data_IF_910451380609
#
_entry.id   IF_910451380609
#
_cell.length_a   1.000
_cell.length_b   1.000
_cell.length_c   1.000
_cell.angle_alpha   90.00
_cell.angle_beta   90.00
_cell.angle_gamma   90.00
#
_symmetry.space_group_name_H-M   'P 1'
#
loop_
_entity.id
_entity.type
_entity.pdbx_description
1 polymer ?
#
# COMPACT_ATOMS: atom_id res chain seq x y z
N UNK A 1 10.64 -42.83 -40.92
CA UNK A 1 9.51 -42.06 -42.37
C UNK A 1 9.81 -40.71 -42.55
N UNK A 2 9.95 -40.57 -43.97
CA UNK A 2 9.71 -39.12 -44.60
C UNK A 2 8.29 -38.75 -44.46
N UNK A 3 7.84 -38.30 -43.09
CA UNK A 3 6.51 -37.11 -43.49
C UNK A 3 6.57 -36.58 -44.44
N UNK A 4 5.53 -36.68 -45.32
CA UNK A 4 5.69 -35.48 -46.60
C UNK A 4 5.56 -34.50 -45.65
N UNK A 5 6.13 -32.65 -46.59
CA UNK A 5 6.37 -31.79 -45.71
C UNK A 5 5.47 -30.99 -45.96
N UNK A 6 4.21 -31.42 -47.07
CA UNK A 6 2.64 -30.23 -46.71
C UNK A 6 1.87 -30.76 -45.73
N UNK A 7 1.98 -32.56 -45.30
CA UNK A 7 1.21 -32.58 -44.27
C UNK A 7 2.01 -32.47 -42.84
N UNK A 8 3.42 -32.70 -42.86
CA UNK A 8 3.94 -32.39 -41.37
C UNK A 8 3.26 -30.04 -41.13
N UNK A 9 3.32 -29.54 -42.51
CA UNK A 9 3.14 -28.05 -42.15
C UNK A 9 1.86 -28.20 -41.66
N UNK A 10 0.72 -28.68 -42.34
CA UNK A 10 -0.71 -28.56 -41.72
C UNK A 10 -0.72 -29.61 -39.90
N UNK A 11 0.41 -30.21 -39.51
CA UNK A 11 0.11 -30.66 -38.09
C UNK A 11 0.76 -29.90 -37.20
N UNK A 12 1.49 -29.06 -37.65
CA UNK A 12 2.70 -28.51 -36.99
C UNK A 12 1.26 -27.07 -36.88
N UNK A 13 0.64 -26.28 -37.79
CA UNK A 13 -0.62 -25.42 -37.88
C UNK A 13 -1.79 -26.15 -37.18
N UNK A 14 -2.15 -26.97 -36.93
CA UNK A 14 -3.43 -28.06 -35.80
C UNK A 14 -2.51 -27.76 -34.25
N UNK A 15 -1.17 -27.79 -34.25
CA UNK A 15 -0.09 -27.88 -32.74
C UNK A 15 -0.52 -26.50 -32.35
N UNK A 16 -0.19 -25.62 -32.66
CA UNK A 16 -0.29 -24.26 -32.39
C UNK A 16 -1.30 -23.50 -32.41
N UNK A 17 -2.47 -24.13 -33.08
CA UNK A 17 -4.02 -23.73 -32.80
C UNK A 17 -4.58 -24.14 -31.30
N UNK A 18 -3.92 -25.56 -31.24
CA UNK A 18 -3.98 -25.81 -29.81
C UNK A 18 -3.53 -25.37 -28.70
N UNK A 19 -2.17 -25.26 -28.85
CA UNK A 19 -1.85 -24.24 -28.21
C UNK A 19 -2.16 -22.69 -27.80
N UNK A 20 -2.95 -22.07 -29.01
CA UNK A 20 -3.13 -20.43 -29.54
C UNK A 20 -4.79 -20.83 -28.40
N UNK A 21 -5.41 -22.07 -28.66
CA UNK A 21 -6.85 -22.12 -28.03
C UNK A 21 -6.82 -22.25 -26.55
N UNK A 22 -5.42 -22.80 -25.91
CA UNK A 22 -4.54 -22.83 -24.56
C UNK A 22 -4.87 -21.66 -23.67
N UNK A 23 -3.96 -20.52 -24.60
CA UNK A 23 -3.93 -19.20 -23.99
C UNK A 23 -4.50 -18.05 -24.24
N UNK A 24 -5.90 -18.73 -24.90
CA UNK A 24 -7.11 -17.76 -24.70
C UNK A 24 -8.06 -18.15 -23.48
N UNK A 25 -7.66 -19.07 -22.59
CA UNK A 25 -8.46 -19.92 -21.56
C UNK A 25 -7.65 -18.78 -20.09
N UNK A 26 -6.87 -18.63 -20.24
CA UNK A 26 -6.44 -17.46 -19.13
C UNK A 26 -7.12 -16.14 -18.50
N UNK A 27 -7.08 -15.32 -17.93
CA UNK A 27 -7.47 -13.99 -17.69
C UNK A 27 -7.32 -13.16 -18.63
N UNK A 28 -8.03 -12.59 -19.22
CA UNK A 28 -7.97 -11.52 -20.24
C UNK A 28 -7.79 -10.12 -19.54
N UNK A 29 -7.93 -9.54 -18.63
CA UNK A 29 -7.49 -8.64 -17.83
C UNK A 29 -6.71 -8.49 -16.21
N UNK A 30 -5.70 -7.95 -16.33
CA UNK A 30 -5.10 -7.38 -15.05
C UNK A 30 -4.95 -6.04 -14.55
N UNK A 31 -5.63 -6.24 -13.35
CA UNK A 31 -6.02 -4.89 -12.85
C UNK A 31 -4.82 -4.62 -11.90
N UNK A 32 -3.72 -3.43 -11.64
CA UNK A 32 -2.90 -2.59 -10.79
C UNK A 32 -3.57 -1.83 -10.19
N UNK A 33 -3.75 -1.81 -9.04
CA UNK A 33 -4.45 -0.45 -8.18
C UNK A 33 -2.85 0.33 -7.78
N UNK A 34 -2.99 1.70 -8.30
CA UNK A 34 -1.96 2.84 -7.39
C UNK A 34 -2.92 3.81 -6.44
N UNK A 35 -2.59 3.77 -5.07
CA UNK A 35 -2.53 5.14 -4.09
C UNK A 35 -1.32 6.21 -3.88
N UNK A 36 -1.80 7.15 -4.31
CA UNK A 36 -0.43 7.94 -4.14
C UNK A 36 0.53 7.97 -4.87
N UNK A 37 0.45 7.44 -6.11
CA UNK A 37 1.61 6.64 -6.74
C UNK A 37 2.56 5.85 -6.57
N UNK A 38 2.00 5.21 -5.11
CA UNK A 38 2.61 4.15 -4.56
C UNK A 38 1.85 2.88 -5.11
N UNK A 39 2.52 1.76 -5.78
CA UNK A 39 1.66 -0.03 -6.07
C UNK A 39 1.06 0.17 -4.72
N UNK A 40 -0.54 -0.32 -4.50
CA UNK A 40 -1.16 -0.81 -3.33
C UNK A 40 -1.99 -2.22 -3.37
N UNK A 41 -1.92 -2.61 -4.79
CA UNK A 41 -2.00 -4.11 -4.94
C UNK A 41 -2.49 -4.18 -6.91
N UNK A 42 -1.60 -5.34 -7.01
CA UNK A 42 -2.19 -6.01 -8.75
C UNK A 42 -2.76 -7.23 -7.87
N UNK A 43 -4.17 -7.05 -9.02
CA UNK A 43 -5.22 -7.69 -9.01
C UNK A 43 -4.71 -8.54 -10.32
N UNK A 44 -4.37 -10.13 -9.94
CA UNK A 44 -4.10 -11.18 -11.24
C UNK A 44 -2.44 -10.80 -11.63
N UNK A 45 -2.10 -11.31 -12.70
CA UNK A 45 -0.79 -11.75 -12.63
C UNK A 45 -0.22 -11.31 -13.61
N UNK A 46 0.56 -10.09 -13.50
CA UNK A 46 0.87 -9.18 -15.47
C UNK A 46 2.02 -9.84 -15.92
N UNK A 47 2.79 -10.27 -15.39
CA UNK A 47 4.13 -11.04 -15.94
C UNK A 47 3.26 -12.18 -16.70
N UNK A 48 1.93 -13.49 -15.89
CA UNK A 48 2.07 -14.42 -16.87
C UNK A 48 1.30 -13.32 -17.80
N UNK A 49 -0.07 -12.47 -18.07
CA UNK A 49 -0.70 -11.81 -18.95
C UNK A 49 0.62 -11.17 -20.12
N UNK A 50 1.37 -11.14 -19.45
CA UNK A 50 2.51 -10.14 -20.76
C UNK A 50 3.34 -11.41 -21.64
N UNK A 51 3.85 -12.65 -20.78
CA UNK A 51 4.18 -13.58 -21.58
C UNK A 51 3.33 -14.56 -22.20
N UNK A 52 1.59 -14.77 -22.00
CA UNK A 52 0.79 -14.98 -23.04
C UNK A 52 0.82 -14.41 -24.42
N UNK A 53 0.20 -12.62 -24.26
CA UNK A 53 0.85 -12.14 -25.40
C UNK A 53 1.78 -12.18 -26.49
N UNK A 54 2.69 -11.86 -25.65
CA UNK A 54 4.02 -12.10 -26.41
C UNK A 54 3.93 -13.31 -27.19
N UNK A 55 3.67 -14.63 -26.33
CA UNK A 55 3.50 -15.90 -27.00
C UNK A 55 2.34 -15.81 -28.27
N UNK A 56 1.10 -15.60 -27.96
CA UNK A 56 0.09 -15.37 -28.85
C UNK A 56 0.57 -14.62 -30.38
N UNK A 57 1.10 -13.38 -30.17
CA UNK A 57 1.46 -12.40 -31.34
C UNK A 57 2.80 -13.26 -31.90
N UNK A 58 3.73 -14.03 -31.12
CA UNK A 58 4.60 -15.08 -32.40
C UNK A 58 3.71 -16.16 -33.37
N UNK A 59 2.59 -17.11 -32.02
CA UNK A 59 2.16 -18.21 -32.70
C UNK A 59 1.22 -17.93 -33.70
N UNK A 60 0.12 -17.00 -34.10
CA UNK A 60 -0.46 -16.37 -34.14
C UNK A 60 0.27 -16.24 -35.85
N UNK A 61 1.08 -15.72 -36.49
CA UNK A 61 1.33 -15.40 -38.06
C UNK A 61 1.93 -17.25 -38.21
N UNK A 62 2.93 -17.36 -37.40
CA UNK A 62 3.59 -18.92 -37.55
C UNK A 62 2.49 -19.95 -38.15
N UNK A 63 1.15 -20.02 -37.32
CA UNK A 63 0.22 -20.77 -38.02
C UNK A 63 -0.31 -20.42 -39.17
N UNK A 64 -0.48 -19.35 -40.05
CA UNK A 64 -0.97 -19.00 -41.18
C UNK A 64 0.75 -19.11 -42.12
N UNK A 65 1.45 -19.05 -41.65
CA UNK A 65 2.45 -19.43 -42.56
C UNK A 65 3.09 -20.80 -42.93
N UNK A 66 2.80 -21.79 -41.85
CA UNK A 66 2.58 -23.28 -42.20
C UNK A 66 1.44 -23.70 -42.65
N UNK A 67 0.09 -22.70 -43.00
CA UNK A 67 -1.49 -23.16 -43.37
C UNK A 67 -0.72 -22.50 -45.12
N UNK A 68 -0.01 -21.67 -45.26
CA UNK A 68 0.39 -20.73 -46.44
C UNK A 68 0.78 -22.25 -46.94
N UNK A 69 1.75 -22.49 -46.58
CA UNK A 69 3.25 -23.31 -47.27
C UNK A 69 2.49 -24.57 -47.76
N UNK A 70 1.68 -25.45 -47.16
CA UNK A 70 0.89 -26.67 -46.99
C UNK A 70 -0.20 -26.40 -48.00
N UNK A 71 -0.77 -25.41 -48.01
CA UNK A 71 -1.63 -25.22 -49.14
C UNK A 71 -0.88 -24.75 -50.58
N UNK A 72 0.18 -24.27 -50.62
CA UNK A 72 1.27 -24.00 -51.75
C UNK A 72 1.62 -25.36 -52.49
N UNK A 73 2.01 -26.72 -51.47
CA UNK A 73 2.42 -27.76 -51.73
C UNK A 73 1.33 -28.41 -52.11
N UNK A 74 -0.31 -28.33 -51.68
CA UNK A 74 -1.46 -29.57 -52.03
C UNK A 74 -1.60 -28.75 -53.18
N UNK A 75 -2.03 -27.50 -53.50
CA UNK A 75 -2.36 -27.13 -54.74
C UNK A 75 -1.48 -27.46 -55.88
N UNK A 76 -0.11 -27.13 -55.78
CA UNK A 76 1.18 -27.64 -57.01
C UNK A 76 0.84 -29.54 -57.27
N UNK A 77 0.54 -30.20 -56.23
CA UNK A 77 -0.13 -31.52 -56.49
C UNK A 77 -1.76 -31.67 -57.28
N UNK A 78 -2.76 -30.56 -57.40
CA UNK A 78 -3.65 -30.40 -57.96
C UNK A 78 -4.73 -30.85 -56.82
N UNK A 79 -4.87 -31.06 -55.63
CA UNK A 79 -5.53 -30.81 -54.58
C UNK A 79 -6.34 -29.65 -54.55
N UNK A 80 -7.66 -29.76 -54.60
CA UNK A 80 -8.24 -28.40 -54.75
C UNK A 80 -8.73 -27.85 -53.53
N UNK A 81 -7.57 -26.55 -53.20
CA UNK A 81 -7.72 -25.99 -51.94
C UNK A 81 -8.66 -24.34 -51.86
N UNK A 82 -9.82 -24.41 -52.64
CA UNK A 82 -10.84 -23.71 -53.19
C UNK A 82 -11.29 -22.83 -51.39
N UNK A 83 -11.53 -23.76 -50.59
CA UNK A 83 -11.93 -23.65 -49.51
C UNK A 83 -11.18 -22.87 -48.33
N UNK A 84 -10.18 -22.77 -48.81
CA UNK A 84 -8.82 -22.97 -47.83
C UNK A 84 -9.06 -21.06 -48.24
N UNK A 85 -8.74 -21.18 -49.50
CA UNK A 85 -8.56 -19.39 -50.30
C UNK A 85 -9.85 -18.64 -49.96
N UNK A 86 -11.03 -19.04 -49.74
CA UNK A 86 -12.03 -18.09 -49.32
C UNK A 86 -12.39 -17.77 -47.49
N UNK A 87 -11.44 -18.35 -46.77
CA UNK A 87 -11.17 -18.76 -45.74
C UNK A 87 -10.10 -17.20 -45.62
N UNK A 88 -8.83 -17.03 -46.31
CA UNK A 88 -8.21 -16.86 -46.33
C UNK A 88 -8.34 -15.21 -47.16
N UNK A 89 -8.84 -14.99 -47.80
CA UNK A 89 -9.51 -13.95 -48.51
C UNK A 89 -9.99 -13.20 -47.55
N UNK A 90 -10.98 -13.25 -46.51
CA UNK A 90 -11.53 -12.84 -45.72
C UNK A 90 -10.83 -11.82 -44.36
N UNK A 91 -9.86 -11.75 -44.54
CA UNK A 91 -8.91 -11.65 -43.58
C UNK A 91 -8.46 -9.92 -42.98
N UNK A 92 -9.57 -9.94 -41.86
CA UNK A 92 -9.82 -8.76 -41.28
C UNK A 92 -8.24 -8.32 -40.39
N UNK A 93 -7.92 -6.59 -40.46
CA UNK A 93 -6.65 -6.32 -40.01
C UNK A 93 -6.27 -6.17 -38.62
N UNK A 94 -6.69 -7.27 -37.82
CA UNK A 94 -6.35 -7.24 -36.42
C UNK A 94 -5.56 -8.54 -36.46
N UNK A 95 -3.93 -8.18 -35.84
CA UNK A 95 -3.25 -9.84 -35.86
C UNK A 95 -3.00 -9.78 -34.50
N UNK A 96 -3.39 -11.23 -34.39
CA UNK A 96 -2.51 -11.83 -32.93
C UNK A 96 -3.56 -11.56 -31.47
N UNK A 97 -2.95 -10.25 -31.10
CA UNK A 97 -3.31 -9.91 -29.81
C UNK A 97 -2.97 -8.20 -29.68
N UNK A 98 -4.11 -7.62 -29.17
CA UNK A 98 -4.10 -5.64 -29.15
C UNK A 98 -3.98 -6.04 -27.56
N UNK A 99 -3.00 -5.11 -26.71
CA UNK A 99 -2.99 -4.70 -25.26
C UNK A 99 -3.92 -3.17 -25.41
N UNK A 100 -4.66 -3.27 -24.64
CA UNK A 100 -5.57 -1.91 -24.24
C UNK A 100 -5.22 -1.48 -22.55
N UNK A 101 -4.98 -0.39 -22.89
CA UNK A 101 -4.60 0.30 -21.24
C UNK A 101 -5.24 1.28 -21.04
N UNK A 102 -6.16 1.21 -20.04
CA UNK A 102 -7.26 1.78 -19.93
C UNK A 102 -6.60 2.38 -18.01
N UNK A 103 -6.51 3.87 -17.82
CA UNK A 103 -6.53 4.53 -16.64
C UNK A 103 -7.46 4.75 -16.20
N UNK A 104 -7.99 5.01 -15.16
CA UNK A 104 -8.83 4.86 -14.34
C UNK A 104 -8.61 5.84 -13.07
N UNK A 105 -8.84 6.99 -12.68
CA UNK A 105 -8.71 7.76 -11.13
C UNK A 105 -9.88 7.60 -10.71
N UNK A 106 -10.24 7.19 -9.45
CA UNK A 106 -11.16 6.98 -8.98
C UNK A 106 -11.05 8.39 -7.01
N UNK A 107 -12.01 9.28 -7.32
CA UNK A 107 -11.57 9.98 -6.21
C UNK A 107 -11.33 11.21 -6.57
N UNK A 108 -10.98 12.24 -5.00
CA UNK A 108 -10.09 13.27 -4.99
C UNK A 108 -9.14 13.27 -3.26
N UNK A 109 -8.06 13.95 -3.87
CA UNK A 109 -7.28 14.13 -2.72
C UNK A 109 -6.55 13.41 -2.17
N UNK A 110 -6.90 13.24 -0.57
CA UNK A 110 -6.16 11.73 0.13
C UNK A 110 -6.89 10.48 0.05
N UNK A 111 -8.22 10.39 -0.85
CA UNK A 111 -8.74 8.88 -1.28
C UNK A 111 -8.68 8.69 -2.62
N UNK A 112 -7.94 9.49 -3.48
CA UNK A 112 -7.66 9.64 -4.66
C UNK A 112 -6.99 7.93 -4.97
N UNK A 113 -7.57 7.45 -5.94
CA UNK A 113 -6.52 6.50 -6.69
C UNK A 113 -6.67 6.21 -7.71
N UNK A 114 -5.41 5.57 -8.46
CA UNK A 114 -5.22 5.56 -9.84
C UNK A 114 -5.37 3.88 -9.76
N UNK A 115 -6.45 3.43 -10.97
CA UNK A 115 -6.50 2.17 -11.64
C UNK A 115 -5.96 1.89 -12.50
N UNK A 116 -5.16 1.58 -13.04
CA UNK A 116 -4.51 0.89 -14.97
C UNK A 116 -5.03 -0.65 -14.87
N UNK A 117 -6.02 -0.21 -15.81
CA UNK A 117 -6.68 -1.76 -16.07
C UNK A 117 -5.57 -2.06 -17.50
N UNK A 118 -5.11 -3.13 -17.63
CA UNK A 118 -4.30 -3.32 -18.89
C UNK A 118 -4.88 -5.10 -19.16
N UNK A 119 -5.49 -4.48 -20.36
CA UNK A 119 -6.50 -5.55 -20.93
C UNK A 119 -6.05 -5.94 -22.28
N UNK A 120 -6.19 -7.42 -22.39
CA UNK A 120 -5.27 -7.62 -23.80
C UNK A 120 -6.67 -8.54 -24.40
N UNK A 121 -7.22 -8.22 -25.74
CA UNK A 121 -7.70 -8.47 -26.09
C UNK A 121 -7.53 -9.02 -27.65
N UNK A 122 -7.23 -10.78 -27.20
CA UNK A 122 -6.80 -11.53 -27.97
C UNK A 122 -8.04 -11.87 -28.95
N UNK A 123 -7.35 -12.02 -30.77
CA UNK A 123 -7.84 -12.34 -31.73
C UNK A 123 -8.97 -13.36 -31.84
N UNK A 124 -9.82 -13.79 -31.43
CA UNK A 124 -11.02 -15.19 -31.03
C UNK A 124 -11.31 -15.19 -32.41
N UNK A 125 -11.87 -14.43 -33.30
CA UNK A 125 -12.39 -14.62 -34.82
C UNK A 125 -11.37 -15.19 -35.80
N UNK A 126 -10.10 -14.52 -35.32
CA UNK A 126 -8.65 -14.84 -35.90
C UNK A 126 -8.22 -16.31 -35.68
N UNK A 127 -8.31 -16.49 -34.87
CA UNK A 127 -8.41 -18.12 -34.26
C UNK A 127 -9.19 -19.04 -34.66
N UNK A 128 -10.51 -19.05 -34.83
CA UNK A 128 -11.88 -19.69 -35.36
C UNK A 128 -11.48 -19.68 -36.93
N UNK A 129 -11.61 -18.53 -37.59
CA UNK A 129 -10.89 -19.02 -38.93
C UNK A 129 -9.22 -19.41 -39.00
N UNK A 130 -8.59 -19.74 -38.43
CA UNK A 130 -7.40 -20.19 -38.71
C UNK A 130 -7.64 -21.53 -38.26
N UNK A 131 -8.65 -22.67 -37.44
CA UNK A 131 -9.05 -23.44 -37.04
C UNK A 131 -10.35 -24.25 -38.44
N UNK A 132 -10.75 -22.96 -38.83
CA UNK A 132 -11.91 -23.77 -40.36
C UNK A 132 -10.75 -23.82 -41.47
N UNK A 133 -9.81 -23.01 -41.41
CA UNK A 133 -8.56 -22.71 -42.32
C UNK A 133 -7.77 -24.19 -42.07
N UNK A 134 -7.14 -24.73 -40.97
CA UNK A 134 -7.11 -26.21 -41.25
C UNK A 134 -7.92 -27.13 -41.61
N UNK A 135 -9.07 -27.27 -40.79
CA UNK A 135 -10.14 -28.11 -41.21
C UNK A 135 -10.44 -28.54 -42.47
N UNK A 136 -10.38 -27.47 -43.32
CA UNK A 136 -10.58 -27.04 -45.03
C UNK A 136 -9.67 -27.97 -45.95
N UNK A 137 -8.11 -27.38 -45.41
CA UNK A 137 -6.76 -28.44 -46.14
C UNK A 137 -6.98 -29.97 -45.99
N UNK A 138 -7.60 -29.88 -44.04
CA UNK A 138 -7.28 -31.47 -44.08
C UNK A 138 -8.32 -32.22 -44.70
N UNK A 139 -9.89 -31.75 -44.93
CA UNK A 139 -10.79 -32.13 -45.73
C UNK A 139 -10.67 -32.20 -47.13
N UNK A 140 -9.77 -31.10 -47.59
CA UNK A 140 -9.51 -31.25 -49.49
C UNK A 140 -7.88 -32.67 -49.54
N UNK A 141 -7.28 -33.15 -48.82
CA UNK A 141 -6.73 -34.48 -48.60
C UNK A 141 -8.01 -35.58 -47.98
N UNK A 142 -8.44 -36.13 -48.30
CA UNK A 142 -9.10 -37.55 -47.96
C UNK A 142 -8.69 -38.62 -47.80
N UNK A 143 -7.47 -38.88 -48.61
CA UNK A 143 -7.01 -39.55 -49.12
C UNK A 143 -5.65 -39.92 -47.71
N UNK A 144 -5.24 -39.12 -46.68
CA UNK A 144 -4.35 -38.60 -45.61
C UNK A 144 -5.30 -39.23 -44.80
N UNK A 145 -4.63 -40.17 -43.84
CA UNK A 145 -5.41 -41.02 -42.80
C UNK A 145 -4.70 -39.85 -41.40
N UNK A 146 -5.44 -38.98 -41.64
CA UNK A 146 -4.92 -37.44 -40.55
C UNK A 146 -5.33 -38.22 -38.97
N UNK A 147 -6.41 -38.85 -38.93
CA UNK A 147 -6.27 -39.74 -37.59
C UNK A 147 -4.87 -40.38 -36.65
N UNK A 148 -4.78 -41.22 -38.03
CA UNK A 148 -3.78 -42.25 -37.70
C UNK A 148 -2.33 -41.36 -37.67
N UNK A 149 -2.44 -40.44 -38.46
CA UNK A 149 -0.79 -39.49 -38.29
C UNK A 149 -1.17 -38.83 -37.08
N UNK A 150 -2.15 -38.41 -36.09
CA UNK A 150 -2.62 -37.94 -35.17
C UNK A 150 -2.21 -38.91 -34.14
N UNK A 151 -2.88 -40.00 -33.67
CA UNK A 151 -2.48 -41.11 -33.22
C UNK A 151 -0.79 -41.55 -33.31
N UNK A 152 -0.36 -41.72 -33.98
CA UNK A 152 1.45 -41.62 -34.26
C UNK A 152 1.94 -41.04 -33.51
N UNK A 153 1.85 -39.49 -33.65
CA UNK A 153 2.15 -38.51 -33.03
C UNK A 153 2.05 -38.46 -31.68
N UNK A 154 0.78 -38.71 -31.10
CA UNK A 154 0.38 -39.03 -29.88
C UNK A 154 1.57 -39.84 -29.24
N UNK A 155 1.45 -40.81 -30.00
CA UNK A 155 2.36 -42.45 -29.20
C UNK A 155 3.44 -42.13 -29.39
N UNK A 156 4.34 -41.11 -29.98
CA UNK A 156 5.78 -40.93 -29.66
C UNK A 156 6.21 -40.85 -28.71
N UNK A 157 7.43 -41.30 -28.42
CA UNK A 157 7.74 -41.66 -26.74
C UNK A 157 8.42 -40.10 -26.25
N UNK A 158 8.71 -39.47 -26.64
CA UNK A 158 9.19 -38.01 -26.71
C UNK A 158 7.76 -37.04 -25.91
N UNK A 159 7.15 -36.95 -27.02
CA UNK A 159 5.42 -36.98 -26.57
C UNK A 159 5.29 -36.72 -25.42
N UNK A 160 4.50 -38.16 -25.48
CA UNK A 160 4.63 -39.03 -23.90
C UNK A 160 5.42 -38.91 -23.06
N UNK A 161 6.88 -38.12 -22.94
CA UNK A 161 7.27 -38.04 -21.85
C UNK A 161 7.33 -36.59 -21.45
N UNK A 162 7.13 -35.91 -22.48
CA UNK A 162 6.67 -34.41 -22.42
C UNK A 162 5.18 -34.23 -21.46
N UNK A 163 4.31 -35.23 -21.92
CA UNK A 163 3.14 -35.44 -21.47
C UNK A 163 2.67 -35.70 -19.80
N UNK A 164 3.51 -36.46 -19.96
CA UNK A 164 3.70 -37.02 -18.44
C UNK A 164 4.79 -36.27 -17.27
N UNK A 165 5.46 -35.68 -18.04
CA UNK A 165 6.46 -34.29 -17.09
C UNK A 165 5.21 -33.55 -16.80
N UNK A 166 4.61 -33.01 -17.66
CA UNK A 166 3.49 -31.66 -17.56
C UNK A 166 2.58 -31.88 -16.62
N UNK A 167 1.72 -32.95 -16.48
CA UNK A 167 0.94 -33.74 -15.70
C UNK A 167 1.24 -33.79 -14.07
N UNK A 168 3.02 -34.77 -13.91
CA UNK A 168 3.51 -34.72 -12.98
C UNK A 168 3.34 -32.94 -12.42
N UNK A 169 4.65 -32.21 -13.15
CA UNK A 169 4.37 -30.90 -12.93
C UNK A 169 3.29 -30.27 -12.16
N UNK A 170 1.92 -30.27 -13.23
CA UNK A 170 0.92 -29.65 -12.67
C UNK A 170 0.34 -30.19 -11.56
N UNK A 171 0.06 -31.90 -10.76
CA UNK A 171 -0.24 -32.11 -9.69
C UNK A 171 0.77 -31.95 -8.08
N UNK A 172 2.00 -31.78 -8.55
CA UNK A 172 3.04 -31.69 -7.92
C UNK A 172 3.10 -29.96 -7.32
N UNK A 173 2.82 -29.15 -8.39
CA UNK A 173 2.30 -27.55 -8.07
C UNK A 173 0.87 -27.28 -7.45
N UNK A 174 -0.49 -28.16 -7.43
CA UNK A 174 -1.36 -28.12 -6.90
C UNK A 174 -0.83 -28.17 -5.71
N UNK A 175 -0.21 -29.55 -5.46
CA UNK A 175 0.35 -30.05 -3.94
C UNK A 175 0.88 -29.02 -3.22
N UNK A 176 2.03 -28.17 -3.49
CA UNK A 176 2.11 -27.02 -3.23
C UNK A 176 1.52 -25.80 -3.07
N UNK A 177 0.71 -25.62 -4.00
CA UNK A 177 -0.49 -24.80 -3.47
C UNK A 177 -1.39 -24.93 -2.73
N UNK A 178 -1.52 -25.77 -2.15
CA UNK A 178 -3.01 -26.49 -1.12
C UNK A 178 -1.66 -26.40 -0.28
N UNK A 179 -0.83 -26.62 -0.05
CA UNK A 179 -0.07 -26.55 1.42
C UNK A 179 0.63 -25.51 1.57
N UNK A 180 0.71 -24.25 0.42
CA UNK A 180 1.03 -22.68 1.12
C UNK A 180 -0.29 -22.36 1.37
N UNK A 181 -1.35 -22.57 0.63
CA UNK A 181 -2.77 -21.75 1.59
C UNK A 181 -2.86 -22.34 2.53
N UNK A 182 -2.96 -23.75 2.88
CA UNK A 182 -3.45 -24.31 4.03
C UNK A 182 -2.41 -23.65 5.40
N UNK A 183 -1.35 -23.00 5.08
CA UNK A 183 -0.27 -23.15 5.76
C UNK A 183 -0.74 -22.12 6.96
N UNK A 184 -1.35 -20.06 6.51
CA UNK A 184 -1.73 -19.43 7.14
C UNK A 184 -2.77 -19.94 7.75
N UNK A 185 -3.75 -20.52 7.44
CA UNK A 185 -4.54 -21.07 8.18
C UNK A 185 -4.42 -22.01 9.36
N UNK A 186 -3.47 -22.78 8.82
CA UNK A 186 -2.99 -23.94 10.34
C UNK A 186 -2.10 -22.87 11.02
N UNK A 187 -1.23 -21.89 10.71
CA UNK A 187 -0.61 -21.40 11.94
C UNK A 187 -1.51 -20.32 12.11
N UNK A 188 -2.65 -19.54 11.84
CA UNK A 188 -4.30 -18.89 12.60
C UNK A 188 -4.68 -19.15 13.46
N UNK A 189 -4.88 -20.96 13.03
CA UNK A 189 -6.05 -22.03 13.76
C UNK A 189 -4.83 -22.29 15.03
N UNK A 190 -3.59 -22.52 15.10
CA UNK A 190 -2.82 -22.80 16.61
C UNK A 190 -2.39 -21.76 17.24
N UNK A 191 -2.05 -20.50 16.77
CA UNK A 191 -2.15 -19.36 17.46
C UNK A 191 -3.41 -18.61 18.30
N UNK A 192 -4.25 -19.20 17.33
CA UNK A 192 -5.79 -18.77 18.07
C UNK A 192 -6.14 -19.93 19.25
N UNK A 193 -6.02 -21.27 18.86
CA UNK A 193 -5.90 -21.77 19.96
C UNK A 193 -5.07 -21.59 20.94
N UNK A 194 -3.59 -21.11 20.67
CA UNK A 194 -2.71 -20.81 22.11
C UNK A 194 -3.35 -19.25 22.59
N UNK A 195 -3.94 -18.68 22.00
CA UNK A 195 -4.72 -16.99 22.63
C UNK A 195 -5.88 -18.02 23.29
N UNK A 196 -6.67 -18.81 22.96
CA UNK A 196 -7.88 -19.40 23.27
C UNK A 196 -7.78 -20.09 25.12
N UNK A 197 -6.60 -20.80 24.60
CA UNK A 197 -5.57 -21.22 26.03
C UNK A 197 -5.37 -20.02 27.14
N UNK A 198 -4.92 -19.05 26.92
CA UNK A 198 -4.43 -17.77 27.62
C UNK A 198 -5.32 -16.88 27.67
N UNK A 199 -6.75 -16.64 27.35
CA UNK A 199 -7.79 -16.01 27.30
C UNK A 199 -8.65 -17.02 28.19
N UNK A 200 -8.81 -18.25 28.29
CA UNK A 200 -9.39 -18.99 29.13
C UNK A 200 -8.23 -18.96 30.82
N UNK A 201 -7.07 -18.95 30.48
CA UNK A 201 -6.36 -18.85 31.88
C UNK A 201 -6.75 -17.63 32.53
N UNK A 202 -6.63 -16.68 31.86
CA UNK A 202 -6.69 -15.07 32.16
C UNK A 202 -8.00 -15.04 32.48
N UNK A 203 -9.37 -15.99 32.50
CA UNK A 203 -10.95 -15.90 32.59
C UNK A 203 -10.80 -16.55 33.89
N UNK A 204 -10.10 -17.58 34.22
CA UNK A 204 -9.95 -17.91 35.24
C UNK A 204 -9.34 -17.81 36.57
N UNK A 205 -8.47 -16.69 36.19
CA UNK A 205 -7.21 -15.88 37.03
C UNK A 205 -8.09 -14.46 37.13
N UNK A 206 -8.83 -14.27 35.98
CA UNK A 206 -9.73 -12.51 36.32
C UNK A 206 -10.66 -12.76 37.53
N UNK A 207 -10.38 -12.34 38.67
CA UNK A 207 -11.28 -11.69 39.45
C UNK A 207 -12.02 -10.34 38.68
N UNK A 208 -13.30 -10.39 38.82
CA UNK A 208 -13.61 -8.79 38.19
C UNK A 208 -13.04 -7.78 39.60
N UNK A 209 -12.54 -6.64 38.67
CA UNK A 209 -12.29 -5.18 40.05
C UNK A 209 -13.19 -5.53 40.69
N UNK A 210 -12.64 -5.08 42.21
CA UNK A 210 -13.64 -4.78 43.08
C UNK A 210 -14.85 -3.58 42.50
N UNK A 211 -16.16 -3.87 43.08
CA UNK A 211 -17.04 -2.64 42.23
C UNK A 211 -16.36 -1.43 43.06
N UNK A 212 -15.68 -0.61 41.92
CA UNK A 212 -15.37 0.72 42.25
C UNK A 212 -16.32 1.95 43.13
N UNK A 213 -15.73 2.17 44.32
CA UNK A 213 -16.63 2.53 44.86
C UNK A 213 -16.86 4.41 44.16
N UNK A 214 -17.82 4.53 43.60
CA UNK A 214 -17.89 5.53 42.53
C UNK A 214 -18.10 7.16 43.50
N UNK A 215 -18.36 7.19 44.56
CA UNK A 215 -18.76 8.15 45.75
C UNK A 215 -17.30 8.43 45.84
N UNK A 216 -15.98 8.04 46.25
CA UNK A 216 -14.77 8.56 46.45
C UNK A 216 -14.18 8.76 45.19
N UNK A 217 -14.65 8.39 43.71
CA UNK A 217 -14.24 8.80 42.61
C UNK A 217 -14.88 10.27 42.21
N UNK A 218 -16.10 10.73 42.42
CA UNK A 218 -16.62 11.75 42.08
C UNK A 218 -16.21 13.08 43.32
N UNK A 219 -15.72 12.45 44.31
CA UNK A 219 -15.31 13.51 45.36
C UNK A 219 -13.83 13.97 45.25
N UNK A 220 -13.16 12.63 44.40
CA UNK A 220 -11.91 13.07 44.03
C UNK A 220 -11.82 13.59 42.28
N UNK A 221 -12.68 13.85 41.53
CA UNK A 221 -12.53 14.69 40.37
C UNK A 221 -12.96 15.98 40.83
N UNK A 222 -14.22 16.18 41.33
CA UNK A 222 -14.49 17.33 41.91
C UNK A 222 -13.29 18.56 42.02
N UNK A 223 -12.35 18.57 42.90
CA UNK A 223 -11.57 19.38 42.72
C UNK A 223 -11.04 19.75 41.18
N UNK A 224 -10.33 18.16 40.95
CA UNK A 224 -9.71 18.66 39.59
C UNK A 224 -10.77 19.19 38.22
N UNK A 225 -11.97 19.08 38.34
CA UNK A 225 -13.25 19.52 37.31
C UNK A 225 -13.31 21.15 37.68
N UNK A 226 -13.34 21.99 39.18
CA UNK A 226 -12.95 22.98 39.36
C UNK A 226 -11.50 23.49 38.97
N UNK A 227 -10.45 22.74 38.78
CA UNK A 227 -9.34 23.53 38.64
C UNK A 227 -9.07 23.62 36.67
N UNK A 228 -9.89 22.83 36.07
CA UNK A 228 -9.68 22.80 34.85
C UNK A 228 -10.47 24.04 34.28
N UNK A 229 -11.90 23.79 34.60
CA UNK A 229 -12.81 25.34 34.18
C UNK A 229 -12.13 26.26 35.10
N UNK A 230 -11.48 26.22 36.14
CA UNK A 230 -10.55 27.79 36.08
C UNK A 230 -9.53 28.04 35.32
N UNK A 231 -9.29 27.08 34.75
CA UNK A 231 -7.58 27.13 34.37
C UNK A 231 -8.35 27.24 32.71
N UNK A 232 -9.74 27.03 32.56
CA UNK A 232 -9.87 27.29 30.65
C UNK A 232 -10.27 28.66 30.78
N UNK A 233 -11.07 29.38 31.72
CA UNK A 233 -11.48 30.90 32.07
C UNK A 233 -10.13 31.83 31.65
N UNK A 234 -9.33 31.64 32.58
CA UNK A 234 -8.06 32.22 32.53
C UNK A 234 -6.96 31.80 31.19
N UNK A 235 -7.66 30.88 30.52
CA UNK A 235 -6.91 30.86 29.01
C UNK A 235 -7.28 31.75 28.33
N UNK A 236 -8.63 32.23 28.00
CA UNK A 236 -8.67 33.02 26.85
C UNK A 236 -8.30 34.59 27.20
N UNK A 237 -7.66 34.59 28.33
CA UNK A 237 -7.50 36.31 28.83
C UNK A 237 -5.82 36.09 28.51
N UNK A 238 -5.05 34.93 29.16
CA UNK A 238 -3.36 34.51 29.55
C UNK A 238 -3.43 34.35 27.73
N UNK A 239 -4.11 34.05 26.78
CA UNK A 239 -3.36 34.13 25.63
C UNK A 239 -3.73 34.78 24.60
N UNK A 240 -3.94 35.81 24.75
CA UNK A 240 -4.05 36.56 24.07
C UNK A 240 -2.91 37.50 23.18
N UNK A 241 -2.64 37.99 21.89
CA UNK A 241 -1.51 38.09 21.20
C UNK A 241 -0.71 39.38 21.90
N UNK A 242 -1.82 40.48 22.93
CA UNK A 242 -1.11 41.54 23.55
C UNK A 242 -0.18 40.70 24.93
N UNK A 243 -1.05 39.85 25.22
CA UNK A 243 0.05 38.98 26.69
C UNK A 243 1.02 38.38 26.51
N UNK A 244 0.87 37.84 25.42
CA UNK A 244 1.87 36.82 24.89
C UNK A 244 3.18 37.38 24.32
N UNK A 245 3.00 38.69 23.85
CA UNK A 245 3.97 39.54 23.17
C UNK A 245 4.97 40.06 24.29
N UNK A 246 4.09 39.98 25.62
CA UNK A 246 4.38 41.25 26.82
C UNK A 246 5.42 40.27 27.77
N UNK A 247 5.10 39.20 27.68
CA UNK A 247 6.23 37.97 28.36
C UNK A 247 7.35 37.78 28.30
N UNK A 248 8.32 37.96 29.40
CA UNK A 248 9.45 38.10 28.94
C UNK A 248 10.32 37.06 29.71
N UNK A 249 11.02 35.67 29.72
CA UNK A 249 11.45 34.90 30.02
C UNK A 249 12.45 35.22 31.18
N UNK A 250 12.32 34.63 32.37
CA UNK A 250 13.86 35.07 33.35
C UNK A 250 14.68 34.19 32.89
N UNK A 251 15.98 34.40 33.90
CA UNK A 251 16.94 33.32 33.22
C UNK A 251 16.89 32.10 34.45
N UNK A 252 16.07 32.07 34.96
CA UNK A 252 15.28 30.58 35.78
C UNK A 252 15.02 29.57 34.99
N UNK A 253 15.16 27.88 35.38
CA UNK A 253 14.57 26.91 34.51
C UNK A 253 13.21 26.88 34.71
N UNK A 254 12.66 26.38 33.87
CA UNK A 254 11.51 26.09 34.07
C UNK A 254 10.88 25.38 34.87
N UNK A 255 9.84 25.43 35.92
CA UNK A 255 9.28 24.82 36.55
C UNK A 255 8.85 23.19 36.31
N UNK A 256 8.63 23.28 35.19
CA UNK A 256 7.72 22.15 34.28
C UNK A 256 8.73 21.86 33.55
N UNK A 257 9.76 20.50 33.78
CA UNK A 257 10.34 19.52 32.71
C UNK A 257 9.66 19.17 30.83
N UNK A 258 10.07 19.64 30.29
CA UNK A 258 9.48 19.14 28.91
C UNK A 258 11.15 18.01 28.93
N UNK A 259 10.80 16.72 28.84
CA UNK A 259 11.86 15.90 28.16
C UNK A 259 11.66 15.57 26.81
N UNK A 260 12.47 15.44 26.04
CA UNK A 260 12.49 15.57 24.50
C UNK A 260 13.15 13.86 24.39
N UNK A 261 12.57 13.32 23.42
CA UNK A 261 12.73 12.00 23.56
C UNK A 261 14.17 11.51 23.18
N UNK A 262 14.41 10.29 23.63
CA UNK A 262 15.81 9.49 22.98
C UNK A 262 15.98 9.89 21.86
N UNK A 263 17.53 9.68 22.00
CA UNK A 263 18.23 9.69 20.15
C UNK A 263 17.60 9.01 19.40
N UNK A 264 17.23 7.50 20.56
CA UNK A 264 17.09 6.38 19.37
C UNK A 264 15.53 6.18 19.10
N UNK A 265 14.65 6.87 20.17
CA UNK A 265 12.90 7.39 19.80
C UNK A 265 12.74 7.98 18.97
N UNK A 266 14.03 9.14 18.73
CA UNK A 266 14.02 10.44 17.57
C UNK A 266 14.14 9.69 16.56
N UNK A 267 15.05 8.68 15.84
CA UNK A 267 15.71 8.50 15.11
C UNK A 267 14.86 7.29 14.21
N UNK A 268 14.27 6.49 15.18
CA UNK A 268 12.58 5.71 14.81
C UNK A 268 11.67 6.42 14.38
N UNK A 269 11.07 7.50 14.83
CA UNK A 269 10.15 8.76 14.58
C UNK A 269 10.27 8.95 13.21
N UNK A 270 11.36 9.67 13.19
CA UNK A 270 12.40 10.69 11.99
C UNK A 270 11.94 9.16 11.03
N UNK A 271 12.24 8.45 10.58
CA UNK A 271 12.34 7.40 10.27
C UNK A 271 11.07 6.38 9.41
N UNK A 272 10.50 5.99 10.75
CA UNK A 272 9.55 5.31 10.65
C UNK A 272 8.01 5.37 10.86
N UNK A 273 8.01 6.87 11.97
CA UNK A 273 6.70 7.52 12.33
C UNK A 273 6.06 6.80 12.90
N UNK A 274 6.93 5.84 13.67
CA UNK A 274 7.05 5.57 15.19
C UNK A 274 6.38 5.84 16.34
N UNK A 275 5.55 6.27 17.08
CA UNK A 275 5.41 6.96 18.42
C UNK A 275 5.13 5.73 19.34
N UNK A 276 6.16 6.66 20.42
CA UNK A 276 6.52 5.31 21.36
C UNK A 276 5.97 5.93 22.54
N UNK A 277 4.75 5.79 23.04
CA UNK A 277 3.99 6.69 24.44
C UNK A 277 4.78 6.88 25.47
N UNK A 278 6.31 5.93 25.70
CA UNK A 278 6.82 6.13 27.07
C UNK A 278 7.96 7.06 26.57
N UNK A 279 8.06 7.57 25.41
CA UNK A 279 9.17 8.99 25.07
C UNK A 279 8.36 10.30 24.61
N UNK A 280 7.12 9.75 24.20
CA UNK A 280 6.66 11.15 23.42
C UNK A 280 5.47 11.55 24.67
N UNK A 281 4.20 10.20 25.07
CA UNK A 281 3.59 10.71 26.23
C UNK A 281 4.01 12.13 27.31
N UNK A 282 4.86 12.53 27.59
CA UNK A 282 5.35 13.12 28.54
C UNK A 282 5.58 14.43 28.38
N UNK A 283 5.26 14.73 27.25
CA UNK A 283 5.38 16.04 26.24
C UNK A 283 4.69 16.29 24.91
N UNK A 284 3.31 16.41 25.42
CA UNK A 284 2.88 16.55 24.13
C UNK A 284 2.49 18.36 24.15
N UNK A 285 2.58 18.85 22.92
CA UNK A 285 2.45 20.01 22.46
C UNK A 285 1.35 20.63 21.29
N UNK A 286 0.94 21.63 21.22
CA UNK A 286 0.46 21.98 20.18
C UNK A 286 0.43 23.25 19.36
N UNK A 287 0.78 23.85 18.02
CA UNK A 287 1.17 24.73 17.37
C UNK A 287 0.12 25.68 16.95
N UNK A 288 0.55 26.99 17.27
CA UNK A 288 -0.65 27.79 16.34
C UNK A 288 0.34 28.94 15.48
N UNK A 289 -0.04 29.19 14.77
CA UNK A 289 0.42 30.43 13.59
C UNK A 289 0.25 31.45 14.52
N UNK A 290 1.42 32.77 14.57
CA UNK A 290 0.67 34.00 14.56
C UNK A 290 -0.18 34.71 14.29
N UNK A 291 -0.59 35.74 14.80
CA UNK A 291 -1.98 36.07 14.57
C UNK A 291 -2.99 35.51 15.14
N UNK A 292 -3.34 33.73 14.98
CA UNK A 292 -4.47 32.94 15.38
C UNK A 292 -4.83 33.16 16.52
N UNK A 293 -5.76 32.79 16.91
CA UNK A 293 -7.00 32.61 18.02
C UNK A 293 -6.21 31.41 19.13
N UNK A 294 -5.59 30.82 19.85
CA UNK A 294 -5.23 29.90 20.52
C UNK A 294 -6.65 29.58 21.39
N UNK A 295 -6.94 28.23 20.70
CA UNK A 295 -7.53 27.75 21.32
C UNK A 295 -7.40 27.03 22.49
N UNK A 296 -8.47 26.22 22.86
CA UNK A 296 -8.83 25.99 24.30
C UNK A 296 -8.29 24.42 24.50
N UNK A 297 -7.88 23.90 23.31
CA UNK A 297 -8.15 22.39 23.09
C UNK A 297 -7.30 21.18 23.98
N UNK A 298 -6.45 22.19 24.45
CA UNK A 298 -5.72 21.58 25.48
C UNK A 298 -5.95 21.67 27.06
N UNK A 299 -6.88 22.19 27.26
CA UNK A 299 -7.89 22.23 28.36
C UNK A 299 -9.32 21.56 28.47
N UNK A 300 -9.76 22.15 27.23
CA UNK A 300 -11.37 21.55 27.31
C UNK A 300 -11.43 19.79 26.57
N UNK A 301 -10.30 19.29 26.18
CA UNK A 301 -10.16 17.65 25.93
C UNK A 301 -10.00 17.03 27.13
N UNK A 302 -8.78 17.37 28.14
CA UNK A 302 -8.85 16.89 29.60
C UNK A 302 -10.47 17.06 30.51
N UNK A 303 -10.80 18.32 30.30
CA UNK A 303 -12.50 18.50 31.09
C UNK A 303 -13.37 17.22 30.65
N UNK A 304 -13.47 17.23 28.98
CA UNK A 304 -14.82 16.32 28.75
C UNK A 304 -13.98 14.89 29.43
N UNK A 305 -12.42 14.23 28.89
CA UNK A 305 -12.05 12.94 29.68
C UNK A 305 -12.79 12.60 31.12
N UNK A 306 -12.72 13.69 32.08
CA UNK A 306 -12.95 14.08 33.48
C UNK A 306 -13.72 12.77 33.84
N UNK A 307 -15.32 13.00 33.13
CA UNK A 307 -16.72 12.78 33.40
C UNK A 307 -16.36 11.22 32.56
N UNK A 308 -15.55 10.83 31.77
CA UNK A 308 -15.62 8.70 31.91
C UNK A 308 -15.05 8.23 32.81
N UNK A 309 -14.16 8.44 33.48
CA UNK A 309 -12.89 8.11 34.55
C UNK A 309 -13.63 7.24 35.27
N UNK A 310 -13.00 5.88 34.98
CA UNK A 310 -13.92 4.40 35.77
C UNK A 310 -12.82 4.32 36.96
N UNK A 311 -11.63 4.89 37.11
CA UNK A 311 -10.61 4.53 38.30
C UNK A 311 -9.73 6.41 38.57
N UNK A 312 -9.66 5.42 40.02
CA UNK A 312 -8.43 7.40 40.85
C UNK A 312 -7.25 7.25 39.91
N UNK A 313 -6.87 5.81 39.62
CA UNK A 313 -4.91 6.26 38.98
C UNK A 313 -5.37 7.05 37.58
N UNK A 314 -6.33 6.93 37.04
CA UNK A 314 -6.23 7.55 35.40
C UNK A 314 -6.51 9.48 36.44
N UNK A 315 -6.70 9.87 37.32
CA UNK A 315 -6.48 11.31 37.41
C UNK A 315 -5.07 11.61 37.95
N UNK A 316 -4.37 10.82 38.26
CA UNK A 316 -3.12 11.41 38.49
C UNK A 316 -2.20 11.21 37.24
N UNK A 317 -3.23 10.91 36.61
CA UNK A 317 -2.29 11.48 34.69
C UNK A 317 -2.91 12.27 33.56
N UNK A 318 -3.75 13.19 34.94
CA UNK A 318 -4.38 14.56 34.33
C UNK A 318 -3.30 15.56 34.01
N UNK A 319 -3.41 16.23 32.86
CA UNK A 319 -2.63 17.33 32.49
C UNK A 319 -2.70 18.02 33.62
N UNK A 320 -1.23 18.11 34.41
CA UNK A 320 -0.86 19.61 34.86
C UNK A 320 -0.51 20.80 34.29
N UNK A 321 -0.43 20.71 33.07
CA UNK A 321 0.10 22.20 32.73
C UNK A 321 -0.12 21.90 30.98
N UNK A 322 -0.12 22.91 30.23
CA UNK A 322 -0.29 22.44 28.55
C UNK A 322 0.68 23.56 27.99
N UNK A 323 1.32 22.61 27.39
CA UNK A 323 2.39 23.56 26.22
C UNK A 323 2.23 23.62 24.54
N UNK A 324 2.74 24.66 24.46
CA UNK A 324 2.16 25.25 23.03
C UNK A 324 2.87 26.56 22.34
N UNK A 325 3.42 25.93 20.99
CA UNK A 325 4.18 27.19 20.23
C UNK A 325 3.07 28.09 19.11
N UNK A 326 3.89 29.34 19.51
CA UNK A 326 2.89 30.36 18.62
C UNK A 326 4.15 30.61 17.30
N UNK A 327 3.92 29.94 16.07
CA UNK A 327 5.17 29.98 14.95
C UNK A 327 4.35 31.40 14.10
N UNK A 328 6.32 32.06 14.57
CA UNK A 328 6.16 33.67 13.75
C UNK A 328 6.28 33.22 12.37
N UNK A 329 7.12 32.32 11.79
CA UNK A 329 7.51 31.82 10.49
C UNK A 329 7.80 30.23 10.85
N UNK A 330 7.07 29.97 9.66
CA UNK A 330 7.51 28.38 9.14
C UNK A 330 7.78 28.25 7.35
N UNK A 331 8.99 27.63 7.15
CA UNK A 331 9.49 27.52 6.01
C UNK A 331 9.19 25.58 5.59
N UNK A 332 8.38 25.94 4.68
CA UNK A 332 8.17 23.87 4.91
C UNK A 332 9.90 23.06 4.00
N UNK A 333 10.13 22.05 4.83
CA UNK A 333 11.15 21.46 3.96
C UNK A 333 10.37 20.99 2.42
N UNK A 334 11.55 21.35 1.64
CA UNK A 334 11.42 20.87 -0.01
C UNK A 334 12.42 19.86 -0.39
N UNK A 335 12.07 18.57 -0.44
CA UNK A 335 12.85 17.54 -0.82
C UNK A 335 13.01 17.60 -2.51
N UNK A 336 14.32 17.28 -2.38
CA UNK A 336 15.08 17.45 -3.93
C UNK A 336 15.59 16.23 -4.49
N UNK A 337 16.42 16.31 -5.87
CA UNK A 337 16.99 15.14 -6.84
C UNK A 337 17.98 14.09 -5.35
N UNK A 338 17.69 13.00 -5.37
CA UNK A 338 18.05 11.98 -4.60
C UNK A 338 17.73 12.24 -3.19
N UNK A 339 19.11 12.05 -2.33
CA UNK A 339 19.20 12.37 -1.12
C UNK A 339 19.66 14.11 -0.59
N UNK A 340 19.28 15.56 -1.35
CA UNK A 340 19.07 16.37 -1.21
C UNK A 340 18.18 16.86 -0.88
N UNK A 341 17.85 17.84 -0.09
CA UNK A 341 16.99 18.70 0.24
C UNK A 341 16.92 20.25 0.90
N UNK A 342 15.73 21.54 0.51
CA UNK A 342 16.40 22.51 0.99
C UNK A 342 15.60 22.15 2.69
N UNK A 343 15.74 22.58 3.77
CA UNK A 343 15.90 22.54 5.03
C UNK A 343 14.60 23.51 5.36
N UNK A 344 13.76 23.07 6.03
CA UNK A 344 12.60 23.28 7.30
C UNK A 344 13.37 24.62 7.67
N UNK A 345 12.57 25.91 8.50
CA UNK A 345 12.83 25.92 9.14
C UNK A 345 11.44 26.71 10.33
N UNK A 346 11.21 26.67 11.35
CA UNK A 346 10.37 27.22 12.46
C UNK A 346 11.00 28.13 13.39
N UNK A 347 10.31 29.33 13.60
CA UNK A 347 10.86 30.36 14.31
C UNK A 347 9.42 30.38 14.98
N UNK A 348 9.53 30.79 16.03
CA UNK A 348 8.55 31.21 17.22
C UNK A 348 8.85 31.43 19.01
N UNK A 349 7.76 31.46 19.69
CA UNK A 349 7.82 31.15 20.58
C UNK A 349 6.64 30.17 21.50
N UNK A 350 7.65 29.31 22.43
CA UNK A 350 6.89 28.16 23.44
C UNK A 350 6.76 28.80 24.40
N UNK A 351 5.12 28.61 25.10
CA UNK A 351 4.77 28.70 26.04
C UNK A 351 4.44 27.52 27.14
N UNK A 352 4.32 27.43 28.70
CA UNK A 352 4.03 26.40 29.32
C UNK A 352 2.77 27.10 30.34
N UNK A 353 1.33 26.66 30.24
CA UNK A 353 0.42 27.36 30.81
C UNK A 353 0.34 26.38 31.93
N UNK A 354 0.27 26.44 33.10
CA UNK A 354 -0.38 25.80 34.27
C UNK A 354 -1.34 25.78 35.01
N UNK A 355 -1.99 24.62 34.25
CA UNK A 355 -3.44 24.06 34.68
C UNK A 355 -3.91 24.56 36.18
N UNK A 356 -2.56 24.53 37.19
CA UNK A 356 -3.19 24.37 38.50
C UNK A 356 -2.96 25.91 39.19
N UNK A 357 -1.90 26.75 38.54
CA UNK A 357 -2.34 28.28 38.94
C UNK A 357 -3.26 29.24 38.03
N UNK A 358 -3.77 28.62 37.16
CA UNK A 358 -4.56 29.37 35.62
C UNK A 358 -3.28 30.51 35.47
N UNK A 359 -2.62 30.08 34.72
CA UNK A 359 -1.49 30.92 34.75
C UNK A 359 -0.39 30.57 33.40
N UNK A 360 0.19 31.34 32.43
CA UNK A 360 1.80 31.25 32.30
C UNK A 360 2.96 31.35 33.12
N UNK A 361 3.71 30.40 33.08
CA UNK A 361 4.22 30.17 34.30
C UNK A 361 5.86 30.06 33.18
N UNK A 362 5.75 29.73 31.68
CA UNK A 362 7.19 29.61 31.40
C UNK A 362 7.33 30.18 30.16
N UNK A 363 8.27 30.69 29.46
CA UNK A 363 7.93 31.04 27.95
C UNK A 363 9.82 30.54 27.32
N UNK A 364 9.81 30.74 25.74
CA UNK A 364 11.50 29.88 25.63
C UNK A 364 10.96 30.51 24.06
N UNK A 365 12.13 30.71 23.42
CA UNK A 365 12.24 30.63 21.96
C UNK A 365 12.45 29.24 21.29
N UNK A 366 11.57 28.82 20.12
CA UNK A 366 12.06 28.10 19.24
C UNK A 366 12.37 28.64 17.70
N UNK A 367 13.65 28.41 17.44
CA UNK A 367 14.16 28.87 16.27
C UNK A 367 14.92 27.33 15.85
N UNK A 368 14.48 26.94 15.56
CA UNK A 368 14.97 25.40 14.69
C UNK A 368 14.94 25.06 13.42
N UNK A 369 15.71 24.68 12.47
CA UNK A 369 15.45 23.63 11.61
C UNK A 369 16.17 22.12 11.21
N UNK A 370 15.70 21.66 10.07
CA UNK A 370 15.97 20.69 9.71
C UNK A 370 17.31 19.91 10.49
N UNK A 371 17.66 18.75 10.80
CA UNK A 371 19.15 18.28 10.63
C UNK A 371 19.79 17.89 9.60
N UNK A 372 20.77 18.85 8.98
CA UNK A 372 21.69 18.65 7.94
C UNK A 372 22.08 17.77 7.48
N UNK A 373 22.65 16.53 8.14
CA UNK A 373 23.35 15.25 7.71
C UNK A 373 21.69 13.93 7.89
N UNK A 374 20.36 14.76 7.64
CA UNK A 374 19.36 13.49 7.43
C UNK A 374 19.93 12.55 6.27
N UNK A 375 19.58 12.00 6.28
CA UNK A 375 19.49 10.93 4.76
C UNK A 375 17.56 10.43 4.38
N UNK A 376 17.18 11.19 3.71
CA UNK A 376 15.76 10.94 2.94
C UNK A 376 15.96 9.94 2.06
N UNK A 377 14.38 9.74 2.14
CA UNK A 377 14.26 8.57 0.91
C UNK A 377 14.79 9.37 -0.08
N UNK A 378 14.73 8.48 -1.60
CA UNK A 378 14.55 8.84 -2.93
C UNK A 378 13.11 9.27 -3.41
N UNK A 379 12.25 9.18 -2.65
CA UNK A 379 11.23 9.14 -3.18
C UNK A 379 10.14 10.11 -2.41
N UNK A 380 9.73 11.15 -3.18
CA UNK A 380 9.36 12.74 -2.63
C UNK A 380 8.16 12.75 -1.54
N UNK A 381 7.59 12.04 -1.23
CA UNK A 381 6.24 11.91 -0.30
C UNK A 381 7.03 11.47 1.08
N UNK A 382 7.66 10.51 1.29
CA UNK A 382 8.33 10.08 2.37
C UNK A 382 9.51 10.42 2.58
N UNK A 383 10.06 11.03 2.17
CA UNK A 383 11.16 12.57 1.93
C UNK A 383 10.27 13.64 2.75
N UNK A 384 9.42 14.00 2.34
CA UNK A 384 8.51 15.16 2.81
C UNK A 384 8.42 14.49 4.54
N UNK A 385 7.60 13.28 4.73
CA UNK A 385 7.28 13.04 5.54
C UNK A 385 8.23 13.06 7.21
N UNK A 386 9.26 12.43 6.49
CA UNK A 386 11.10 12.37 7.32
C UNK A 386 10.84 13.95 7.68
N UNK A 387 11.16 14.55 6.97
CA UNK A 387 11.60 15.63 6.81
C UNK A 387 10.81 16.73 7.90
N UNK A 388 9.33 16.44 7.58
CA UNK A 388 8.57 17.25 8.92
C UNK A 388 8.93 16.72 10.34
N UNK A 389 8.76 15.44 10.04
CA UNK A 389 9.08 14.44 11.78
C UNK A 389 10.36 14.97 12.17
N UNK A 390 11.47 14.83 11.38
CA UNK A 390 12.80 15.71 11.90
C UNK A 390 12.77 17.18 12.65
N UNK A 391 12.01 17.93 11.94
CA UNK A 391 11.81 19.41 12.03
C UNK A 391 10.80 19.73 13.48
N UNK A 392 9.52 18.62 13.95
CA UNK A 392 9.29 18.02 15.20
C UNK A 392 10.04 17.60 16.18
N UNK A 393 10.89 17.38 15.77
CA UNK A 393 11.87 16.59 16.71
C UNK A 393 12.69 18.03 16.83
N UNK A 394 12.95 19.16 16.21
CA UNK A 394 13.93 19.86 16.62
C UNK A 394 13.52 20.65 17.29
N UNK A 395 12.40 21.05 17.43
CA UNK A 395 11.07 21.59 17.94
C UNK A 395 10.98 21.47 19.55
N UNK A 396 10.79 19.95 19.75
CA UNK A 396 10.85 19.02 20.79
C UNK A 396 12.04 19.16 21.53
N UNK A 397 12.93 19.20 21.00
CA UNK A 397 14.91 19.62 21.69
C UNK A 397 14.76 21.03 22.08
N UNK A 398 14.48 21.76 21.15
CA UNK A 398 14.35 23.49 21.55
C UNK A 398 13.01 23.61 22.77
N UNK A 399 12.62 23.14 23.05
CA UNK A 399 11.45 23.25 23.79
C UNK A 399 12.03 22.40 25.19
N UNK A 400 12.74 21.08 25.05
CA UNK A 400 13.27 21.09 26.42
C UNK A 400 14.42 21.16 26.84
N UNK A 401 15.51 22.57 26.43
CA UNK A 401 16.35 23.20 26.42
C UNK A 401 16.03 24.68 26.70
N UNK A 402 15.02 25.41 26.08
CA UNK A 402 14.95 26.91 26.00
C UNK A 402 13.94 27.63 27.02
N UNK A 403 13.00 26.62 27.76
CA UNK A 403 11.78 26.68 28.48
C UNK A 403 12.58 27.62 29.55
N UNK A 404 11.91 28.80 29.76
CA UNK A 404 12.51 29.48 30.80
C UNK A 404 11.31 29.41 31.54
N UNK A 405 11.41 30.56 33.30
CA UNK A 405 10.36 30.79 34.16
C UNK A 405 10.41 32.51 33.84
N UNK A 406 8.65 32.79 33.82
CA UNK A 406 8.37 33.96 33.49
C UNK A 406 8.76 35.19 34.78
#
# INVERSE_FOLDING_TARGET
MNVDPAVRSVRIAVALCERFGELLKGPDKVVARQQHGSLVGVGGNEEEMSLRIGEVQQIYPEIWRHLDDARTAFAARGVDVAAFDQIRASEGLAIGAAVDMTRRSYGSGQHGHDVTVKSANFNKEGYARAQKATKALMAATPDIDWAAIAKAEADDPNIKAFTRSTTTKRYVMIGLLVALIASPFIYVWNARREKQQQIDARANTYRPPAPVDRTEIDKAIEPVRRQLQAARVAWATATTPEVLAAIKPSANPCEYKFDAPTAKAAESFVKYGSVDANYFGKGAFVSFMAGEPVRDQLIAGPLRELDGLANKQQLSRMPTHAVFVIVDKEVEPIPGVGKAFTPGEVRGRSYVFSIAQAKLVCAGVVDVRNTPALETSPQDEEAKQMLFRDLEMQIRGALATGLRAI
#
